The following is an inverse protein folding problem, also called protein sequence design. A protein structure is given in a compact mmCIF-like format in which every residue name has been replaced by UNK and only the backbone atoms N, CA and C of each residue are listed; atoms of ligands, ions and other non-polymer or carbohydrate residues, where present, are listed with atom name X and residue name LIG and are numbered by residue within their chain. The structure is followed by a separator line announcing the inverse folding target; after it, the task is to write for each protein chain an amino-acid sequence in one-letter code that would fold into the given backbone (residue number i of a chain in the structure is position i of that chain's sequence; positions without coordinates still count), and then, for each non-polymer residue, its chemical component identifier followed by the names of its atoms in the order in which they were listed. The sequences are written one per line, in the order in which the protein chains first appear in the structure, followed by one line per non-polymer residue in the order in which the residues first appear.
data_IF_999836727844
#
_entry.id   IF_999836727844
#
_cell.length_a   1.000
_cell.length_b   1.000
_cell.length_c   1.000
_cell.angle_alpha   90.00
_cell.angle_beta   90.00
_cell.angle_gamma   90.00
#
_symmetry.space_group_name_H-M   'P 1'
#
loop_
_entity.id
_entity.type
_entity.pdbx_description
1 polymer ?
#
# COMPACT_ATOMS: atom_id res chain seq x y z
N UNK A 1 1.49 14.23 -13.37
CA UNK A 1 1.16 14.66 -14.83
C UNK A 1 -0.09 13.92 -15.55
N UNK A 2 -1.19 14.08 -15.70
CA UNK A 2 -2.14 13.40 -16.31
C UNK A 2 -2.29 13.43 -18.15
N UNK A 3 -1.88 12.14 -18.22
CA UNK A 3 -2.03 11.79 -19.90
C UNK A 3 -2.60 11.98 -21.02
N UNK A 4 -4.19 11.89 -20.13
CA UNK A 4 -5.46 12.33 -20.56
C UNK A 4 -5.04 13.55 -21.34
N UNK A 5 -4.85 15.01 -20.85
CA UNK A 5 -4.75 16.50 -21.07
C UNK A 5 -3.30 16.37 -22.46
N UNK A 6 -2.25 15.74 -21.88
CA UNK A 6 -1.49 15.68 -23.17
C UNK A 6 -1.98 15.03 -24.59
N UNK A 7 -3.26 13.72 -24.58
CA UNK A 7 -3.73 12.92 -25.61
C UNK A 7 -5.08 13.63 -26.06
N UNK A 8 -6.15 14.12 -25.37
CA UNK A 8 -6.99 15.08 -25.72
C UNK A 8 -6.42 16.33 -26.74
N UNK A 9 -5.31 17.03 -26.01
CA UNK A 9 -5.39 18.26 -26.70
C UNK A 9 -4.38 18.04 -27.38
N UNK A 10 -3.49 17.11 -27.20
CA UNK A 10 -2.41 16.43 -28.79
C UNK A 10 -3.46 16.45 -30.26
N UNK A 11 -4.62 15.46 -29.95
CA UNK A 11 -5.32 14.88 -30.74
C UNK A 11 -6.34 16.02 -31.36
N UNK A 12 -6.85 16.86 -30.50
CA UNK A 12 -7.54 18.38 -30.75
C UNK A 12 -6.34 18.96 -31.56
N UNK A 13 -5.77 18.98 -30.79
CA UNK A 13 -4.10 20.08 -32.18
C UNK A 13 -4.13 19.60 -33.70
N UNK A 14 -4.08 18.07 -33.32
CA UNK A 14 -3.90 17.59 -34.95
C UNK A 14 -4.65 17.18 -35.95
N UNK A 15 -5.79 17.49 -34.59
CA UNK A 15 -7.40 17.47 -35.67
C UNK A 15 -7.40 19.09 -36.39
N UNK A 16 -7.11 20.05 -35.70
CA UNK A 16 -8.00 21.07 -36.27
C UNK A 16 -6.62 21.56 -37.14
N UNK A 17 -5.48 21.30 -36.67
CA UNK A 17 -4.47 21.65 -38.09
C UNK A 17 -4.45 20.94 -39.37
N UNK A 18 -5.18 19.52 -39.46
CA UNK A 18 -5.11 18.67 -40.60
C UNK A 18 -6.23 19.29 -41.24
N UNK A 19 -7.31 19.82 -40.21
CA UNK A 19 -8.91 20.39 -41.10
C UNK A 19 -8.68 21.84 -41.63
N UNK A 20 -7.50 22.80 -40.68
CA UNK A 20 -6.94 24.10 -40.77
C UNK A 20 -6.07 24.36 -42.14
N UNK A 21 -5.39 23.35 -42.47
CA UNK A 21 -4.03 23.28 -43.24
C UNK A 21 -4.05 22.98 -44.33
N UNK A 22 -5.45 21.88 -44.68
CA UNK A 22 -5.20 21.46 -46.21
C UNK A 22 -4.59 20.50 -46.68
N UNK A 23 -4.25 19.98 -47.56
CA UNK A 23 -3.85 18.54 -47.85
C UNK A 23 -2.23 19.31 -49.03
N UNK A 24 -0.95 19.28 -48.90
CA UNK A 24 -0.20 19.66 -49.50
C UNK A 24 -0.03 18.89 -51.13
N UNK A 25 -0.42 19.96 -51.58
CA UNK A 25 0.37 20.14 -53.22
C UNK A 25 0.53 18.50 -54.12
N UNK A 26 -0.83 18.76 -54.96
CA UNK A 26 -0.77 17.86 -56.20
C UNK A 26 -2.33 17.88 -57.27
N UNK A 27 -3.43 18.73 -56.55
CA UNK A 27 -4.27 18.52 -57.06
C UNK A 27 -4.87 20.18 -57.90
N UNK A 28 -5.95 19.77 -59.05
CA UNK A 28 -6.34 19.81 -60.13
C UNK A 28 -7.22 21.54 -59.87
N UNK A 29 -6.79 22.64 -60.61
CA UNK A 29 -7.27 24.28 -60.81
C UNK A 29 -8.74 23.74 -59.76
N UNK A 30 -9.86 23.16 -60.54
CA UNK A 30 -11.04 23.07 -60.25
C UNK A 30 -11.49 22.56 -58.91
N UNK A 31 -10.48 21.66 -58.36
CA UNK A 31 -10.53 21.28 -57.02
C UNK A 31 -9.87 22.21 -56.22
N UNK A 32 -8.94 23.34 -56.11
CA UNK A 32 -9.05 24.43 -55.52
C UNK A 32 -9.90 25.34 -55.49
N UNK A 33 -11.09 25.59 -56.56
CA UNK A 33 -11.79 26.42 -56.64
C UNK A 33 -13.17 25.78 -55.58
N UNK A 34 -13.27 25.20 -55.63
CA UNK A 34 -14.27 24.03 -54.83
C UNK A 34 -13.60 23.94 -53.34
N UNK A 35 -12.46 23.39 -53.14
CA UNK A 35 -11.81 23.64 -51.73
C UNK A 35 -11.86 24.77 -50.89
N UNK A 36 -11.98 26.02 -51.84
CA UNK A 36 -12.02 27.79 -51.40
C UNK A 36 -13.86 27.91 -51.45
N UNK A 37 -14.74 26.96 -51.93
CA UNK A 37 -15.72 27.12 -51.74
C UNK A 37 -16.75 26.62 -50.20
N UNK A 38 -15.47 25.53 -50.16
CA UNK A 38 -15.55 24.71 -48.97
C UNK A 38 -14.77 25.03 -47.71
N UNK A 39 -14.31 25.94 -47.85
CA UNK A 39 -13.39 26.66 -46.25
C UNK A 39 -14.55 27.20 -45.31
N UNK A 40 -16.00 27.98 -45.72
CA UNK A 40 -16.74 28.21 -44.68
C UNK A 40 -17.27 26.90 -43.86
N UNK A 41 -18.13 26.07 -44.81
CA UNK A 41 -18.49 25.10 -44.27
C UNK A 41 -17.20 24.14 -43.36
N UNK A 42 -16.27 23.65 -43.82
CA UNK A 42 -14.97 22.72 -43.15
C UNK A 42 -14.87 23.80 -41.59
N UNK A 43 -14.67 25.56 -41.52
CA UNK A 43 -14.56 26.13 -40.81
C UNK A 43 -16.19 26.17 -39.65
N UNK A 44 -16.70 26.09 -39.98
CA UNK A 44 -18.29 25.73 -38.78
C UNK A 44 -18.05 24.45 -38.75
N UNK A 45 -18.10 23.31 -39.43
CA UNK A 45 -17.80 22.16 -39.02
C UNK A 45 -16.54 21.90 -37.97
N UNK A 46 -15.45 22.39 -37.99
CA UNK A 46 -14.23 22.50 -37.01
C UNK A 46 -15.10 23.36 -36.04
N UNK A 47 -15.68 24.21 -36.07
CA UNK A 47 -15.98 25.25 -35.00
C UNK A 47 -17.09 24.47 -34.17
N UNK A 48 -18.00 23.79 -35.01
CA UNK A 48 -19.38 23.01 -34.50
C UNK A 48 -18.38 21.48 -32.98
N UNK A 49 -17.34 21.39 -33.93
CA UNK A 49 -16.33 19.95 -33.09
C UNK A 49 -15.84 20.38 -31.83
N UNK A 50 -15.07 21.50 -32.11
CA UNK A 50 -14.34 22.15 -30.95
C UNK A 50 -15.87 22.59 -30.14
N UNK A 51 -16.87 22.96 -29.99
CA UNK A 51 -17.70 23.34 -29.54
C UNK A 51 -18.53 22.08 -28.80
N UNK A 52 -18.62 20.79 -29.64
CA UNK A 52 -19.15 19.95 -28.60
C UNK A 52 -17.65 19.24 -27.86
N UNK A 53 -16.67 19.07 -28.14
CA UNK A 53 -15.76 18.69 -27.13
C UNK A 53 -15.31 19.51 -25.96
N UNK A 54 -15.13 20.74 -26.27
CA UNK A 54 -15.42 21.44 -24.98
C UNK A 54 -17.20 21.83 -24.25
N UNK A 55 -18.15 21.59 -24.82
CA UNK A 55 -19.72 21.30 -24.61
C UNK A 55 -19.96 20.43 -23.62
N UNK A 56 -19.42 19.12 -24.17
CA UNK A 56 -19.60 17.59 -23.62
C UNK A 56 -18.27 17.41 -22.72
N UNK A 57 -16.99 17.52 -23.23
CA UNK A 57 -15.79 16.57 -22.65
C UNK A 57 -15.60 17.80 -21.80
N UNK A 58 -15.70 19.24 -21.54
CA UNK A 58 -15.26 19.88 -20.54
C UNK A 58 -15.95 19.52 -19.37
N UNK A 59 -16.99 19.65 -19.16
CA UNK A 59 -18.33 19.03 -18.15
C UNK A 59 -17.88 17.31 -18.44
N UNK A 60 -17.67 16.76 -18.98
CA UNK A 60 -17.43 15.28 -18.26
C UNK A 60 -15.95 15.21 -17.65
N UNK A 61 -14.91 15.48 -18.23
CA UNK A 61 -13.64 15.93 -17.61
C UNK A 61 -13.64 16.12 -16.58
N UNK A 62 -14.67 18.01 -15.56
CA UNK A 62 -15.10 18.54 -14.74
C UNK A 62 -15.63 17.68 -13.62
N UNK A 63 -16.33 16.71 -14.33
CA UNK A 63 -17.15 15.72 -13.15
C UNK A 63 -15.98 14.59 -13.12
N UNK A 64 -15.38 14.30 -13.76
CA UNK A 64 -14.73 13.10 -13.74
C UNK A 64 -12.96 13.31 -12.61
N UNK A 65 -12.81 14.29 -12.92
CA UNK A 65 -11.56 15.20 -12.17
C UNK A 65 -11.58 15.57 -10.91
N UNK A 66 -13.42 15.92 -10.66
CA UNK A 66 -13.54 16.64 -9.32
C UNK A 66 -14.31 15.58 -8.31
N UNK A 67 -13.11 14.36 -8.49
CA UNK A 67 -13.50 13.61 -7.39
C UNK A 67 -13.03 14.27 -6.20
N UNK A 68 -13.61 14.22 -4.78
CA UNK A 68 -13.37 14.74 -4.01
C UNK A 68 -12.35 14.33 -2.73
N UNK A 69 -11.17 15.14 -2.78
CA UNK A 69 -10.11 13.81 -2.28
C UNK A 69 -10.66 14.08 -0.95
N UNK A 70 -10.13 13.95 0.21
CA UNK A 70 -10.09 14.21 1.59
C UNK A 70 -9.19 15.29 1.67
N UNK A 71 -9.96 16.33 2.97
CA UNK A 71 -9.24 17.13 3.55
C UNK A 71 -7.94 17.09 4.22
N UNK A 72 -7.06 17.20 3.71
CA UNK A 72 -6.11 16.81 4.90
C UNK A 72 -5.50 17.99 5.66
N UNK A 73 -5.89 17.55 6.70
CA UNK A 73 -5.46 18.71 7.76
C UNK A 73 -4.11 18.86 7.99
N UNK A 74 -3.73 20.25 7.62
CA UNK A 74 -1.74 20.04 7.44
C UNK A 74 -1.63 20.54 8.93
N UNK A 75 -0.09 20.19 9.35
CA UNK A 75 0.31 19.95 10.52
C UNK A 75 0.51 21.62 10.64
N UNK A 76 0.25 22.54 11.70
CA UNK A 76 0.75 23.71 11.98
C UNK A 76 1.68 23.85 12.01
N UNK A 77 2.91 24.90 11.08
CA UNK A 77 4.18 25.55 11.36
C UNK A 77 4.66 25.65 12.33
N UNK A 78 4.91 24.42 13.54
CA UNK A 78 5.48 24.38 14.53
C UNK A 78 5.16 23.32 16.15
N UNK A 79 3.56 23.02 15.05
CA UNK A 79 3.36 21.54 16.33
C UNK A 79 4.50 20.48 16.40
N UNK A 80 4.48 20.48 17.46
CA UNK A 80 5.05 19.22 17.65
C UNK A 80 4.71 17.99 17.79
N UNK A 81 4.66 16.65 18.00
CA UNK A 81 4.29 15.33 17.61
C UNK A 81 5.09 14.13 18.10
N UNK A 82 4.96 14.36 20.39
CA UNK A 82 5.94 13.90 20.83
C UNK A 82 4.93 12.11 20.96
N UNK A 83 5.57 11.28 20.49
CA UNK A 83 5.41 10.04 20.83
C UNK A 83 6.48 9.02 21.73
N UNK A 84 5.66 8.90 22.55
CA UNK A 84 6.55 7.84 23.89
C UNK A 84 6.48 6.38 23.38
N UNK A 85 7.62 5.82 23.36
CA UNK A 85 7.76 4.43 22.69
C UNK A 85 8.23 3.96 24.25
N UNK A 86 8.20 2.79 24.49
CA UNK A 86 8.08 1.81 25.94
C UNK A 86 8.64 0.16 25.37
N UNK A 87 9.80 0.35 25.19
CA UNK A 87 10.34 -1.15 25.04
C UNK A 87 10.78 -1.93 26.29
N UNK A 88 9.97 -3.24 26.13
CA UNK A 88 10.34 -4.28 27.10
C UNK A 88 11.37 -5.21 26.57
N UNK A 89 12.27 -4.96 27.51
CA UNK A 89 13.20 -6.54 26.89
C UNK A 89 13.48 -6.91 27.61
N UNK A 90 13.36 -8.66 27.50
CA UNK A 90 13.53 -10.06 28.49
C UNK A 90 14.63 -10.59 28.36
N UNK A 91 15.24 -11.75 28.73
CA UNK A 91 16.30 -12.33 28.61
C UNK A 91 15.86 -13.92 28.46
N UNK A 92 16.08 -15.21 28.00
CA UNK A 92 15.88 -16.73 28.21
C UNK A 92 16.72 -17.10 29.33
N UNK A 93 18.09 -16.75 29.26
CA UNK A 93 19.23 -17.14 29.82
C UNK A 93 19.82 -16.64 30.86
N UNK A 94 20.32 -17.04 31.53
CA UNK A 94 20.89 -16.39 32.94
C UNK A 94 21.85 -15.73 32.88
N UNK A 95 22.79 -16.43 32.20
CA UNK A 95 24.18 -16.05 31.22
C UNK A 95 24.14 -14.15 30.29
N UNK A 96 22.91 -14.30 29.79
CA UNK A 96 22.35 -13.32 29.20
C UNK A 96 22.10 -12.00 30.40
N UNK A 97 21.58 -11.98 31.23
CA UNK A 97 21.03 -10.99 32.09
C UNK A 97 22.13 -9.95 32.92
N UNK A 98 23.64 -10.60 32.73
CA UNK A 98 24.65 -9.52 32.86
C UNK A 98 24.94 -8.55 31.86
N UNK A 99 24.55 -9.21 30.55
CA UNK A 99 25.12 -8.71 29.37
C UNK A 99 24.08 -7.62 28.71
N UNK A 100 22.71 -7.39 29.71
CA UNK A 100 21.67 -6.37 29.22
C UNK A 100 21.81 -5.47 29.26
N UNK A 101 21.95 -4.72 30.33
CA UNK A 101 22.48 -3.71 30.99
C UNK A 101 23.43 -2.69 29.90
N UNK A 102 24.59 -2.90 29.30
CA UNK A 102 25.23 -2.41 28.61
C UNK A 102 24.69 -2.54 27.29
N UNK A 103 24.15 -3.82 26.90
CA UNK A 103 22.99 -3.17 25.62
C UNK A 103 22.05 -2.62 25.43
N UNK A 104 21.13 -1.75 26.57
CA UNK A 104 20.39 -1.22 26.64
C UNK A 104 20.94 0.01 26.34
N UNK A 105 22.03 0.66 27.06
CA UNK A 105 22.66 1.92 26.86
C UNK A 105 23.34 1.90 25.20
N UNK A 106 23.56 1.10 24.50
CA UNK A 106 23.85 0.72 23.25
C UNK A 106 22.88 1.41 22.01
N UNK A 107 21.30 0.46 22.37
CA UNK A 107 20.60 0.69 21.76
C UNK A 107 20.29 2.03 21.76
N UNK A 108 20.17 2.43 23.37
CA UNK A 108 19.35 3.64 23.30
C UNK A 108 19.99 4.72 22.65
N UNK A 109 21.25 4.30 22.85
CA UNK A 109 22.08 5.45 21.98
C UNK A 109 21.89 5.31 20.74
N UNK A 110 21.81 4.01 19.37
CA UNK A 110 21.64 4.16 17.81
C UNK A 110 20.61 4.79 18.06
N UNK A 111 19.05 4.58 18.66
CA UNK A 111 17.81 4.82 18.98
C UNK A 111 17.61 6.40 18.59
N UNK A 112 18.44 6.98 19.13
CA UNK A 112 18.42 8.56 19.35
C UNK A 112 19.61 8.99 18.50
N UNK A 113 19.76 8.30 17.81
CA UNK A 113 21.04 8.38 16.72
C UNK A 113 20.31 9.05 14.99
N UNK A 114 19.44 7.84 15.42
CA UNK A 114 18.61 7.90 14.24
C UNK A 114 17.76 9.15 13.88
N UNK A 115 17.94 9.49 12.19
CA UNK A 115 17.82 11.25 12.41
C UNK A 115 15.81 10.85 12.07
N UNK A 116 15.03 11.71 13.07
CA UNK A 116 14.04 11.52 13.06
C UNK A 116 13.49 12.95 12.66
N UNK A 117 12.59 13.41 11.63
CA UNK A 117 12.56 14.64 11.27
C UNK A 117 11.42 15.24 11.85
N UNK A 118 11.82 15.98 11.84
CA UNK A 118 10.79 17.64 12.75
C UNK A 118 9.66 17.41 11.65
N UNK A 119 8.43 17.69 12.63
CA UNK A 119 7.84 17.93 13.69
C UNK A 119 8.55 16.50 14.45
N UNK A 120 7.90 15.54 14.42
CA UNK A 120 8.36 14.20 15.05
C UNK A 120 9.36 13.89 16.11
N UNK A 121 8.94 13.98 17.14
CA UNK A 121 9.76 13.50 18.51
C UNK A 121 9.33 12.54 19.24
N UNK A 122 10.17 11.17 19.09
CA UNK A 122 10.37 10.12 19.39
C UNK A 122 10.93 9.71 21.04
N UNK A 123 10.56 9.63 21.70
CA UNK A 123 11.18 9.15 23.46
C UNK A 123 11.52 7.97 23.81
N UNK A 124 12.53 7.84 23.42
CA UNK A 124 12.33 6.45 23.80
C UNK A 124 12.71 6.17 25.40
N UNK A 125 11.87 4.87 25.82
CA UNK A 125 12.52 4.42 27.25
C UNK A 125 12.31 3.00 26.97
N UNK A 126 13.58 2.65 27.75
CA UNK A 126 14.01 0.88 27.82
C UNK A 126 13.69 0.28 28.58
N UNK A 127 12.91 -0.91 29.29
CA UNK A 127 12.51 -1.28 30.14
C UNK A 127 13.24 -2.59 30.31
N UNK A 128 13.88 -3.07 31.19
CA UNK A 128 14.34 -4.71 31.32
C UNK A 128 13.50 -5.63 32.45
N UNK A 129 12.98 -6.48 31.38
CA UNK A 129 11.69 -6.92 32.00
C UNK A 129 12.76 -8.71 33.07
N UNK A 130 14.35 -8.65 32.76
CA UNK A 130 14.86 -9.34 33.34
C UNK A 130 15.18 -10.43 32.72
N UNK A 131 15.16 -12.15 33.53
CA UNK A 131 15.12 -13.35 33.02
C UNK A 131 13.50 -13.62 32.53
N UNK A 132 12.76 -14.24 31.83
CA UNK A 132 12.04 -14.59 31.67
C UNK A 132 11.58 -16.20 30.73
N UNK A 133 11.07 -17.16 31.32
CA UNK A 133 11.40 -18.08 30.51
C UNK A 133 10.48 -18.26 28.99
N UNK A 134 11.07 -18.91 28.35
CA UNK A 134 10.35 -18.81 26.63
C UNK A 134 9.12 -18.75 26.44
N UNK A 135 8.73 -20.54 27.13
CA UNK A 135 7.12 -20.36 27.31
C UNK A 135 6.16 -19.76 27.82
N UNK A 136 6.96 -18.58 28.51
CA UNK A 136 5.56 -17.87 29.18
C UNK A 136 5.51 -16.88 28.29
N UNK A 137 6.27 -16.44 27.87
CA UNK A 137 6.65 -15.16 27.01
C UNK A 137 5.65 -15.44 25.31
N UNK A 138 5.92 -17.17 24.94
CA UNK A 138 4.77 -17.65 23.67
C UNK A 138 3.57 -17.14 24.21
N UNK A 139 3.22 -17.59 25.38
CA UNK A 139 2.22 -17.64 25.74
C UNK A 139 1.36 -16.44 26.20
N UNK A 140 2.25 -15.10 26.44
CA UNK A 140 1.58 -13.77 26.65
C UNK A 140 0.78 -13.16 25.80
N UNK A 141 0.00 -12.72 26.40
CA UNK A 141 -1.40 -12.58 25.27
C UNK A 141 -1.12 -10.65 25.63
N UNK A 142 -1.80 -10.37 24.36
CA UNK A 142 -1.42 -8.40 24.16
C UNK A 142 -2.81 -7.84 25.57
N UNK A 143 -2.23 -7.57 26.57
CA UNK A 143 -3.56 -6.44 26.77
C UNK A 143 -3.44 -5.61 26.27
N UNK A 144 -5.01 -4.54 26.68
CA UNK A 144 -4.58 -3.43 25.98
C UNK A 144 -4.41 -2.33 26.97
N UNK A 145 -3.36 -1.63 26.43
CA UNK A 145 -2.66 -0.78 26.87
C UNK A 145 -2.91 0.54 26.18
N UNK A 146 -2.97 1.62 26.81
CA UNK A 146 -2.80 3.06 26.07
C UNK A 146 -1.57 3.57 25.60
N UNK A 147 -0.35 3.14 25.79
CA UNK A 147 0.88 3.08 25.58
C UNK A 147 1.09 2.62 24.42
N UNK A 148 2.48 3.20 23.83
CA UNK A 148 3.05 2.10 22.30
C UNK A 148 4.21 1.45 22.86
N UNK A 149 3.88 0.13 22.98
CA UNK A 149 4.60 -0.77 23.91
C UNK A 149 5.23 -1.83 22.98
N UNK A 150 6.23 -2.19 22.93
CA UNK A 150 7.35 -2.79 21.94
C UNK A 150 8.17 -3.91 22.91
N UNK A 151 7.53 -5.27 22.63
CA UNK A 151 7.84 -6.27 23.73
C UNK A 151 8.98 -7.07 22.74
N UNK A 152 10.14 -7.75 23.19
CA UNK A 152 11.43 -7.97 22.75
C UNK A 152 12.21 -9.04 23.30
N UNK A 153 11.90 -10.09 23.21
CA UNK A 153 13.12 -11.25 23.97
C UNK A 153 14.08 -11.61 23.56
N UNK A 154 15.22 -11.81 24.22
CA UNK A 154 16.47 -11.98 23.79
C UNK A 154 16.91 -13.35 23.92
N UNK A 155 16.79 -14.50 23.27
CA UNK A 155 16.87 -15.88 23.21
C UNK A 155 17.83 -16.82 22.85
N UNK A 156 18.83 -17.47 23.95
CA UNK A 156 19.93 -18.09 23.87
C UNK A 156 20.00 -18.84 22.31
N UNK A 157 21.10 -19.20 21.65
CA UNK A 157 20.73 -20.70 20.34
C UNK A 157 20.48 -21.54 21.28
N UNK A 158 20.86 -21.88 22.32
CA UNK A 158 20.37 -23.57 22.68
C UNK A 158 18.40 -23.83 22.74
N UNK A 159 18.10 -22.93 23.46
CA UNK A 159 16.52 -22.43 23.28
C UNK A 159 15.73 -22.22 21.89
N UNK A 160 16.50 -21.61 21.02
CA UNK A 160 15.82 -21.36 19.55
C UNK A 160 15.59 -22.67 19.34
N UNK A 161 14.39 -22.56 18.84
CA UNK A 161 13.12 -23.51 18.31
C UNK A 161 12.73 -22.81 17.15
N UNK A 162 13.31 -21.94 16.06
CA UNK A 162 12.84 -21.63 15.06
C UNK A 162 13.93 -22.44 13.90
N UNK A 163 14.12 -21.88 12.26
CA UNK A 163 14.73 -22.54 11.55
C UNK A 163 16.17 -21.92 11.89
N UNK A 164 17.22 -22.43 11.37
CA UNK A 164 18.81 -21.48 12.09
C UNK A 164 18.72 -20.54 11.09
N UNK A 165 18.44 -20.36 10.14
CA UNK A 165 18.36 -19.49 8.88
C UNK A 165 17.46 -18.17 9.73
N UNK A 166 16.71 -18.60 10.29
CA UNK A 166 15.72 -16.93 10.90
C UNK A 166 16.31 -17.08 12.54
N UNK A 167 16.88 -15.12 12.29
CA UNK A 167 16.81 -14.77 13.87
C UNK A 167 16.62 -14.01 14.38
N UNK A 168 15.06 -13.95 13.56
CA UNK A 168 14.28 -12.73 14.24
C UNK A 168 12.82 -13.93 13.92
N UNK A 169 11.55 -13.80 15.14
CA UNK A 169 10.60 -14.58 15.01
C UNK A 169 9.46 -13.80 15.80
N UNK A 170 8.68 -12.76 14.52
CA UNK A 170 7.95 -12.40 15.68
C UNK A 170 6.67 -13.27 15.74
N UNK A 171 6.63 -13.52 17.34
CA UNK A 171 5.48 -14.23 17.98
C UNK A 171 3.95 -14.14 18.01
N UNK A 172 2.97 -14.70 17.94
CA UNK A 172 1.71 -14.95 17.79
C UNK A 172 0.77 -14.01 19.05
N UNK A 173 2.03 -13.90 20.10
CA UNK A 173 1.54 -13.37 21.29
C UNK A 173 2.12 -11.75 21.57
N UNK A 174 2.12 -11.09 22.18
CA UNK A 174 2.98 -9.58 22.49
C UNK A 174 4.29 -9.75 22.22
N UNK A 175 4.93 -10.92 22.45
CA UNK A 175 6.88 -10.60 22.27
C UNK A 175 7.23 -11.13 20.70
N UNK A 176 8.44 -10.62 20.01
CA UNK A 176 9.14 -10.60 19.73
C UNK A 176 10.30 -11.37 20.15
N UNK A 177 10.92 -12.20 19.03
CA UNK A 177 12.16 -12.96 19.34
C UNK A 177 13.05 -12.90 18.77
N UNK A 178 14.56 -13.16 19.29
CA UNK A 178 15.37 -12.15 18.49
C UNK A 178 16.53 -13.56 18.73
N UNK A 179 17.69 -14.14 18.08
CA UNK A 179 18.26 -15.02 18.33
C UNK A 179 19.61 -14.10 18.78
N UNK A 180 20.22 -14.50 20.31
CA UNK A 180 21.66 -14.31 20.79
C UNK A 180 22.54 -14.39 19.23
N UNK A 181 23.47 -13.97 20.00
CA UNK A 181 24.68 -13.70 18.98
C UNK A 181 25.75 -13.25 19.72
N UNK A 182 26.79 -13.80 19.56
CA UNK A 182 28.20 -14.06 20.34
C UNK A 182 28.58 -12.35 20.09
N UNK A 183 28.58 -12.14 18.42
CA UNK A 183 28.87 -10.91 17.61
C UNK A 183 28.24 -9.96 18.24
N UNK A 184 28.31 -9.00 19.85
CA UNK A 184 27.49 -7.78 19.91
C UNK A 184 27.12 -6.74 18.86
N UNK A 185 27.68 -5.97 17.82
CA UNK A 185 27.55 -5.03 17.16
C UNK A 185 26.49 -5.88 16.17
N UNK A 186 26.16 -7.22 15.44
CA UNK A 186 25.40 -7.78 14.60
C UNK A 186 23.72 -8.48 15.64
N UNK A 187 24.18 -8.05 16.61
CA UNK A 187 22.77 -8.13 17.64
C UNK A 187 22.12 -7.18 17.69
N UNK A 188 23.08 -5.79 18.22
CA UNK A 188 22.52 -4.03 18.23
C UNK A 188 21.97 -3.88 16.98
N UNK A 189 22.75 -4.07 15.89
CA UNK A 189 21.97 -3.81 14.54
C UNK A 189 20.95 -4.33 14.30
N UNK A 190 20.67 -5.79 14.61
CA UNK A 190 19.34 -6.48 14.53
C UNK A 190 18.50 -5.73 15.35
N UNK A 191 18.21 -6.00 16.38
CA UNK A 191 17.66 -5.01 17.27
C UNK A 191 17.27 -3.74 16.97
N UNK A 192 17.69 -2.98 16.83
CA UNK A 192 17.61 -1.41 15.70
C UNK A 192 16.73 -1.56 14.85
N UNK A 193 17.16 -2.37 14.02
CA UNK A 193 16.42 -2.77 12.53
C UNK A 193 14.96 -3.33 13.11
N UNK A 194 14.95 -4.20 13.61
CA UNK A 194 13.62 -4.74 14.54
C UNK A 194 12.71 -3.66 14.96
N UNK A 195 13.11 -2.57 16.05
CA UNK A 195 12.22 -1.78 16.68
C UNK A 195 12.44 -0.76 15.89
N UNK A 196 13.34 0.24 14.74
CA UNK A 196 13.03 0.99 14.04
C UNK A 196 12.40 1.15 12.83
N UNK A 197 12.59 -0.28 11.92
CA UNK A 197 11.69 -0.66 10.96
C UNK A 197 10.64 -1.41 10.65
N UNK A 198 10.61 -2.01 11.94
CA UNK A 198 9.64 -3.28 11.91
C UNK A 198 8.68 -3.19 12.58
N UNK A 199 8.50 -2.77 14.34
CA UNK A 199 7.79 -2.49 15.11
C UNK A 199 7.18 -1.21 15.24
N UNK A 200 7.94 -0.07 15.08
CA UNK A 200 7.60 1.28 15.25
C UNK A 200 7.56 2.16 13.64
N UNK A 201 8.75 1.37 12.75
CA UNK A 201 8.07 1.86 11.19
C UNK A 201 8.28 3.73 11.28
N UNK A 202 9.65 4.00 11.91
CA UNK A 202 9.45 5.40 12.27
C UNK A 202 9.88 5.39 10.69
N UNK A 203 10.29 5.06 9.45
CA UNK A 203 10.41 5.80 8.02
C UNK A 203 9.03 5.87 7.59
N UNK A 204 8.25 5.18 7.90
CA UNK A 204 7.29 5.47 7.37
C UNK A 204 6.43 6.18 7.88
N UNK A 205 6.16 6.40 9.34
CA UNK A 205 5.93 7.95 10.31
C UNK A 205 6.65 9.26 9.42
N UNK A 206 7.53 9.23 9.33
CA UNK A 206 8.41 10.73 8.84
C UNK A 206 8.06 10.50 7.59
N UNK A 207 7.60 9.65 6.57
CA UNK A 207 7.15 9.75 5.41
C UNK A 207 5.54 10.43 5.67
N UNK A 208 4.98 9.69 6.48
CA UNK A 208 3.72 10.56 6.94
C UNK A 208 3.28 12.06 6.76
N UNK A 209 4.89 12.34 8.30
CA UNK A 209 4.80 13.56 8.23
C UNK A 209 5.10 14.53 7.09
N UNK A 210 6.19 14.21 6.51
CA UNK A 210 6.47 14.82 5.38
C UNK A 210 5.11 14.81 4.34
N UNK A 211 4.31 14.15 4.10
CA UNK A 211 3.38 13.89 3.15
C UNK A 211 2.26 15.17 3.87
N UNK A 212 1.88 15.73 5.04
CA UNK A 212 0.64 16.38 5.73
C UNK A 212 1.83 17.20 5.75
N UNK A 213 2.71 17.59 5.64
CA UNK A 213 3.74 19.22 5.69
C UNK A 213 3.51 19.37 4.18
N UNK A 214 2.93 18.61 3.09
CA UNK A 214 3.59 19.35 2.07
C UNK A 214 5.16 19.01 1.37
N UNK A 215 5.70 18.79 2.22
CA UNK A 215 7.41 18.54 1.43
C UNK A 215 7.12 18.01 0.44
N UNK A 216 7.99 18.41 -0.98
CA UNK A 216 8.09 17.34 -1.99
C UNK A 216 8.95 16.44 -1.50
N UNK A 217 9.23 15.11 -1.67
CA UNK A 217 9.83 14.38 -1.88
C UNK A 217 10.75 13.93 -3.41
N UNK A 218 11.87 13.94 -3.26
CA UNK A 218 12.37 14.34 -4.91
C UNK A 218 13.13 12.71 -5.07
N UNK A 219 12.70 12.82 -6.34
CA UNK A 219 13.11 11.59 -7.05
C UNK A 219 14.42 10.61 -6.18
N UNK A 220 15.08 11.30 -6.15
CA UNK A 220 16.16 10.45 -5.30
C UNK A 220 16.40 9.59 -4.10
N UNK A 221 15.26 10.85 -3.12
CA UNK A 221 15.40 10.03 -1.85
C UNK A 221 14.25 9.27 -1.72
N UNK A 222 13.34 8.97 -2.74
CA UNK A 222 12.44 8.06 -2.97
C UNK A 222 13.11 6.19 -3.69
N UNK A 223 14.13 6.69 -4.72
CA UNK A 223 14.78 5.49 -5.23
C UNK A 223 15.89 5.32 -3.79
N UNK A 224 16.14 5.96 -2.95
CA UNK A 224 17.12 5.35 -1.73
C UNK A 224 16.44 4.64 -0.64
N UNK A 225 15.28 4.74 -0.82
CA UNK A 225 14.47 3.54 0.02
C UNK A 225 14.24 2.55 -0.19
N UNK A 226 14.04 1.42 0.45
CA UNK A 226 13.96 0.03 0.68
C UNK A 226 12.77 -0.24 -0.45
N UNK A 227 12.77 -1.14 -0.93
CA UNK A 227 11.64 -1.61 -1.92
C UNK A 227 9.77 -1.91 -1.39
N UNK A 228 10.15 -2.31 -0.27
CA UNK A 228 8.81 -2.44 1.00
C UNK A 228 8.56 -0.83 0.97
N UNK A 229 9.52 0.05 1.25
CA UNK A 229 8.60 1.38 1.61
C UNK A 229 8.36 2.05 0.35
N UNK A 230 8.81 2.30 -0.79
CA UNK A 230 8.98 2.85 -1.82
C UNK A 230 7.87 2.06 -2.63
N UNK A 231 7.14 0.62 -2.38
CA UNK A 231 5.74 0.39 -2.80
C UNK A 231 4.75 0.73 -1.59
N UNK A 232 5.19 0.92 -0.33
CA UNK A 232 4.18 1.50 0.68
C UNK A 232 3.83 3.08 -0.06
N UNK A 233 4.56 4.00 -0.02
CA UNK A 233 4.94 5.39 0.17
C UNK A 233 4.20 5.43 -1.36
N UNK A 234 4.06 4.57 -2.58
CA UNK A 234 3.39 4.83 -3.82
C UNK A 234 1.92 4.41 -2.93
N UNK A 235 1.17 3.63 -1.98
CA UNK A 235 -0.26 3.70 -1.63
C UNK A 235 -0.38 4.83 -0.51
N UNK A 236 0.55 5.23 0.08
CA UNK A 236 0.64 6.41 0.64
C UNK A 236 0.23 7.75 0.29
N UNK A 237 0.63 7.84 -0.73
CA UNK A 237 0.77 9.07 -1.88
C UNK A 237 -0.29 9.05 -3.00
N UNK A 238 -0.91 7.93 -3.13
CA UNK A 238 -2.64 7.90 -3.93
C UNK A 238 -3.16 8.79 -2.89
N UNK A 239 -3.94 9.82 -4.01
CA UNK A 239 -5.07 10.79 -3.46
C UNK A 239 -5.95 9.87 -2.73
N UNK A 240 -6.26 9.99 -1.88
CA UNK A 240 -7.07 9.36 -0.51
C UNK A 240 -8.34 10.25 -0.92
N UNK A 241 -9.44 9.84 -1.90
CA UNK A 241 -10.59 10.06 -1.76
C UNK A 241 -11.43 10.40 -0.65
N UNK A 242 -12.68 10.87 -0.90
CA UNK A 242 -13.61 10.82 0.35
C UNK A 242 -14.35 9.96 0.50
N UNK A 243 -14.19 9.17 -0.76
CA UNK A 243 -15.29 8.12 -0.94
C UNK A 243 -15.26 6.87 -1.84
N UNK A 244 -15.01 6.06 -1.40
CA UNK A 244 -14.46 4.95 -1.60
C UNK A 244 -15.66 4.04 -2.25
N UNK A 245 -15.48 3.36 -2.71
CA UNK A 245 -16.41 2.05 -2.96
C UNK A 245 -15.54 1.15 -2.96
N UNK A 246 -15.90 -0.13 -1.75
CA UNK A 246 -14.93 -1.26 -1.38
C UNK A 246 -15.80 -2.49 -2.10
N UNK A 247 -15.28 -3.14 -2.57
CA UNK A 247 -15.92 -4.23 -3.39
C UNK A 247 -15.68 -5.25 -2.90
N UNK A 248 -15.76 -5.88 -2.14
CA UNK A 248 -15.40 -7.79 -1.79
C UNK A 248 -15.90 -8.63 -2.78
N UNK A 249 -14.99 -8.87 -3.76
CA UNK A 249 -15.51 -10.19 -4.73
C UNK A 249 -14.98 -11.76 -3.84
N UNK A 250 -15.82 -12.37 -3.53
CA UNK A 250 -15.48 -13.46 -3.27
C UNK A 250 -15.53 -14.50 -4.48
N UNK A 251 -14.57 -15.57 -4.76
CA UNK A 251 -13.99 -16.19 -5.81
C UNK A 251 -13.84 -17.44 -5.31
N UNK A 252 -15.27 -17.95 -5.92
CA UNK A 252 -15.84 -19.78 -5.27
C UNK A 252 -15.09 -20.65 -6.49
N UNK A 253 -14.37 -21.35 -5.82
CA UNK A 253 -14.09 -22.98 -6.59
C UNK A 253 -14.88 -24.02 -6.92
N UNK A 254 -15.23 -24.58 -8.02
CA UNK A 254 -16.23 -25.51 -8.71
C UNK A 254 -15.81 -26.92 -7.03
N UNK A 255 -14.64 -26.97 -7.17
CA UNK A 255 -14.33 -28.15 -6.61
C UNK A 255 -14.30 -28.06 -4.67
N UNK A 256 -14.90 -26.74 -4.28
CA UNK A 256 -15.12 -27.14 -2.71
C UNK A 256 -16.36 -26.09 -2.41
N UNK A 257 -17.71 -26.48 -2.24
CA UNK A 257 -18.61 -26.32 -1.61
C UNK A 257 -18.77 -25.81 -0.74
N UNK A 258 -18.46 -26.49 0.35
CA UNK A 258 -19.00 -26.67 1.53
C UNK A 258 -18.22 -26.31 3.21
N UNK A 259 -16.86 -26.33 2.75
CA UNK A 259 -16.28 -25.58 4.28
C UNK A 259 -15.68 -24.64 4.61
N UNK A 260 -16.32 -23.43 4.31
CA UNK A 260 -16.15 -22.32 4.92
C UNK A 260 -17.13 -21.46 5.27
N UNK A 261 -17.61 -21.44 6.25
CA UNK A 261 -18.51 -19.79 6.90
C UNK A 261 -17.02 -19.04 6.78
N UNK A 262 -17.97 -17.40 5.66
CA UNK A 262 -16.82 -16.40 5.82
C UNK A 262 -16.42 -16.20 7.10
N UNK A 263 -15.68 -16.23 8.18
CA UNK A 263 -15.65 -15.24 9.35
C UNK A 263 -16.22 -13.63 8.13
N UNK A 264 -17.15 -13.11 9.28
CA UNK A 264 -18.18 -12.22 8.38
C UNK A 264 -17.37 -10.87 8.25
N UNK A 265 -16.51 -10.88 6.81
CA UNK A 265 -15.35 -10.69 6.54
C UNK A 265 -16.28 -8.98 5.96
N UNK A 266 -17.17 -9.01 5.50
CA UNK A 266 -18.11 -7.97 5.70
C UNK A 266 -18.69 -7.12 6.92
N UNK A 267 -18.38 -7.83 7.85
CA UNK A 267 -18.70 -7.49 9.07
C UNK A 267 -17.55 -6.59 9.60
N UNK A 268 -16.55 -7.01 9.54
CA UNK A 268 -14.95 -6.88 10.03
C UNK A 268 -14.58 -5.15 8.87
N UNK A 269 -14.79 -5.43 7.27
CA UNK A 269 -15.10 -4.36 7.07
C UNK A 269 -15.82 -3.27 7.19
N UNK A 270 -17.00 -3.73 7.08
CA UNK A 270 -18.16 -2.69 8.66
C UNK A 270 -17.38 -1.86 9.77
N UNK A 271 -16.88 -2.50 10.31
CA UNK A 271 -15.78 -2.51 11.30
C UNK A 271 -14.95 -1.31 11.52
N UNK A 272 -14.31 -1.50 10.35
CA UNK A 272 -12.89 -0.52 9.58
C UNK A 272 -13.69 0.62 8.98
N UNK A 273 -15.15 0.72 8.02
CA UNK A 273 -15.47 1.70 7.74
C UNK A 273 -15.98 2.34 8.32
N UNK A 274 -16.93 2.12 9.95
CA UNK A 274 -16.80 2.85 10.60
C UNK A 274 -16.07 3.27 11.50
N UNK A 275 -14.73 3.31 11.85
CA UNK A 275 -13.64 3.83 12.84
C UNK A 275 -13.08 4.75 10.93
N UNK A 276 -13.10 4.28 9.87
CA UNK A 276 -12.53 5.38 9.02
C UNK A 276 -13.70 6.67 8.84
N UNK A 277 -14.98 6.75 9.17
CA UNK A 277 -16.06 7.40 8.96
C UNK A 277 -15.79 9.18 9.18
N UNK A 278 -14.98 9.17 10.10
CA UNK A 278 -14.69 10.55 10.15
C UNK A 278 -13.76 10.71 9.24
N UNK A 279 -12.72 10.30 8.43
CA UNK A 279 -11.92 10.56 7.48
C UNK A 279 -11.75 10.24 5.88
N UNK A 280 -12.78 9.02 5.91
CA UNK A 280 -13.28 8.51 4.78
C UNK A 280 -14.58 7.58 4.71
N UNK A 281 -15.51 8.43 3.87
CA UNK A 281 -16.75 7.25 3.62
C UNK A 281 -16.29 6.16 2.56
N UNK A 282 -16.56 5.25 3.16
CA UNK A 282 -16.82 3.65 2.59
C UNK A 282 -18.50 3.27 2.32
N UNK A 283 -18.50 3.27 1.11
CA UNK A 283 -19.34 2.02 0.88
C UNK A 283 -19.20 0.75 0.38
N UNK A 284 -19.60 -0.32 0.98
CA UNK A 284 -19.39 -1.60 0.62
C UNK A 284 -20.61 -2.63 -0.08
N UNK A 285 -19.33 -2.94 -0.91
CA UNK A 285 -19.92 -3.96 -2.12
C UNK A 285 -19.70 -5.14 -1.89
N UNK A 286 -20.21 -6.24 -2.15
CA UNK A 286 -19.99 -8.02 -2.14
C UNK A 286 -20.53 -8.03 -3.21
N UNK A 287 -19.41 -9.23 -3.76
CA UNK A 287 -19.99 -9.54 -5.11
C UNK A 287 -19.27 -11.40 -4.84
N UNK A 288 -20.46 -12.36 -5.49
CA UNK A 288 -19.96 -13.67 -5.61
C UNK A 288 -19.89 -13.95 -6.62
N UNK A 289 -18.47 -14.41 -7.31
CA UNK A 289 -18.27 -14.81 -8.57
C UNK A 289 -18.03 -16.36 -8.03
N UNK A 290 -19.26 -17.17 -8.56
CA UNK A 290 -19.58 -18.43 -9.16
C UNK A 290 -18.98 -19.37 -10.00
N UNK A 291 -18.98 -20.61 -10.55
CA UNK A 291 -17.77 -21.10 -11.21
C UNK A 291 -16.68 -20.42 -11.85
N UNK A 292 -15.84 -20.05 -11.05
CA UNK A 292 -14.57 -19.61 -11.36
C UNK A 292 -13.70 -20.62 -10.97
N UNK A 293 -12.68 -20.89 -12.19
CA UNK A 293 -11.72 -22.26 -12.30
C UNK A 293 -10.76 -21.49 -11.83
N UNK A 294 -10.39 -21.30 -10.85
CA UNK A 294 -8.79 -20.77 -9.98
C UNK A 294 -7.84 -21.22 -10.16
N UNK A 295 -8.23 -22.75 -10.08
CA UNK A 295 -6.78 -23.94 -10.39
C UNK A 295 -5.99 -23.13 -11.91
N UNK A 296 -6.57 -22.82 -12.43
CA UNK A 296 -5.70 -22.32 -14.09
C UNK A 296 -4.74 -21.31 -13.95
N UNK A 297 -4.91 -20.63 -12.90
CA UNK A 297 -4.17 -19.12 -12.24
C UNK A 297 -3.25 -19.68 -11.17
N UNK A 298 -2.71 -20.70 -10.73
CA UNK A 298 -1.88 -21.39 -10.04
C UNK A 298 -1.02 -21.90 -10.62
N UNK A 299 0.38 -22.17 -10.51
CA UNK A 299 1.13 -22.92 -10.58
C UNK A 299 1.27 -24.07 -9.53
N UNK A 300 2.55 -25.00 -9.91
CA UNK A 300 2.89 -26.06 -8.77
C UNK A 300 3.81 -26.08 -8.90
N UNK A 301 4.71 -25.73 -7.26
CA UNK A 301 6.26 -25.47 -7.06
C UNK A 301 6.53 -27.00 -7.39
N UNK A 302 8.15 -26.74 -6.80
CA UNK A 302 8.86 -28.70 -7.39
C UNK A 302 8.45 -29.32 -5.75
N UNK A 303 7.94 -28.34 -4.96
CA UNK A 303 7.49 -29.09 -3.50
C UNK A 303 5.72 -29.52 -3.69
N UNK A 304 5.30 -29.37 -4.80
CA UNK A 304 3.49 -29.64 -4.75
C UNK A 304 3.03 -28.32 -4.22
N UNK A 305 3.49 -27.54 -3.64
CA UNK A 305 2.52 -26.48 -3.45
C UNK A 305 1.88 -25.16 -4.58
N UNK A 306 0.92 -25.10 -4.15
CA UNK A 306 0.00 -23.95 -5.43
C UNK A 306 0.96 -22.69 -4.84
N UNK A 307 1.40 -22.06 -6.08
CA UNK A 307 1.88 -20.83 -6.01
C UNK A 307 1.01 -20.05 -6.70
N UNK A 308 1.20 -18.69 -6.40
CA UNK A 308 0.50 -17.49 -7.93
C UNK A 308 1.66 -16.83 -8.11
N UNK A 309 2.09 -16.38 -8.86
CA UNK A 309 3.27 -16.22 -9.66
C UNK A 309 2.60 -14.81 -10.24
N UNK A 310 3.55 -13.52 -9.96
CA UNK A 310 2.61 -12.10 -10.72
C UNK A 310 2.22 -12.06 -11.79
N UNK A 311 2.27 -12.97 -12.86
CA UNK A 311 1.69 -12.82 -14.42
C UNK A 311 0.52 -13.87 -14.19
N UNK A 312 0.34 -15.20 -13.34
CA UNK A 312 -1.30 -15.76 -12.96
C UNK A 312 -1.59 -14.41 -12.18
N UNK A 313 -1.38 -13.46 -11.64
CA UNK A 313 -2.30 -12.45 -10.16
C UNK A 313 -2.99 -11.59 -11.40
N UNK A 314 -1.63 -11.12 -12.61
CA UNK A 314 -2.28 -10.24 -13.61
C UNK A 314 -3.60 -10.73 -14.47
N UNK A 315 -3.05 -11.75 -14.72
CA UNK A 315 -4.40 -12.95 -15.55
C UNK A 315 -5.57 -13.02 -14.81
N UNK A 316 -5.63 -13.30 -13.33
CA UNK A 316 -6.62 -13.68 -12.19
C UNK A 316 -7.05 -12.12 -12.39
N UNK A 317 -6.68 -11.25 -12.11
CA UNK A 317 -7.48 -9.95 -12.20
C UNK A 317 -8.30 -9.17 -13.03
N UNK A 318 -7.26 -9.89 -14.30
CA UNK A 318 -8.85 -9.49 -15.90
C UNK A 318 -9.54 -10.74 -15.83
N UNK A 319 -9.50 -11.70 -15.80
CA UNK A 319 -10.52 -12.21 -15.66
C UNK A 319 -11.74 -12.23 -14.60
N UNK A 320 -11.33 -11.72 -13.60
CA UNK A 320 -12.18 -11.42 -12.09
C UNK A 320 -12.63 -10.09 -13.02
N UNK A 321 -12.08 -9.22 -13.68
CA UNK A 321 -12.80 -7.49 -13.85
C UNK A 321 -13.50 -7.65 -15.14
N UNK A 322 -13.34 -8.96 -15.70
CA UNK A 322 -14.08 -9.34 -17.20
C UNK A 322 -15.38 -9.65 -16.65
N UNK A 323 -15.57 -10.74 -15.77
CA UNK A 323 -17.30 -10.95 -15.64
C UNK A 323 -17.53 -10.29 -14.31
N UNK A 324 -17.01 -9.20 -13.43
CA UNK A 324 -17.56 -8.01 -13.28
C UNK A 324 -18.57 -7.44 -13.97
N UNK A 325 -19.72 -6.65 -13.38
CA UNK A 325 -20.44 -5.48 -14.44
C UNK A 325 -19.46 -4.16 -13.88
N UNK A 326 -19.21 -3.53 -14.75
CA UNK A 326 -18.66 -2.13 -14.53
C UNK A 326 -19.96 -1.32 -13.68
N UNK A 327 -19.26 -0.70 -12.33
CA UNK A 327 -20.22 0.02 -11.92
C UNK A 327 -19.79 1.22 -12.38
N UNK A 328 -21.27 2.16 -12.81
CA UNK A 328 -21.11 3.16 -13.40
C UNK A 328 -20.94 4.07 -11.85
N UNK A 329 -19.58 4.29 -11.66
CA UNK A 329 -19.60 5.38 -10.57
C UNK A 329 -18.47 5.98 -10.61
N UNK A 330 -18.41 7.71 -10.37
CA UNK A 330 -17.46 8.80 -10.53
C UNK A 330 -16.12 8.18 -9.17
N UNK A 331 -16.96 7.76 -8.09
CA UNK A 331 -16.16 7.34 -6.87
C UNK A 331 -14.91 6.19 -7.78
N UNK A 332 -13.71 5.97 -6.98
CA UNK A 332 -12.86 5.43 -6.69
C UNK A 332 -12.98 3.96 -6.08
N UNK A 333 -13.15 2.98 -6.70
CA UNK A 333 -13.18 1.31 -6.50
C UNK A 333 -12.20 0.84 -6.35
N UNK A 334 -11.92 0.11 -4.73
CA UNK A 334 -11.20 -0.75 -4.21
C UNK A 334 -11.44 -1.84 -4.67
N UNK A 335 -11.15 -2.69 -5.05
CA UNK A 335 -11.47 -4.29 -5.44
C UNK A 335 -10.53 -5.23 -4.24
N UNK A 336 -11.16 -6.31 -3.87
CA UNK A 336 -10.80 -6.78 -2.21
C UNK A 336 -11.25 -8.03 -3.27
N UNK A 337 -10.28 -8.80 -3.86
CA UNK A 337 -10.61 -10.22 -4.20
C UNK A 337 -9.96 -11.54 -3.25
N UNK A 338 -11.18 -11.97 -2.80
CA UNK A 338 -10.99 -13.12 -1.41
C UNK A 338 -10.95 -14.50 -2.62
N UNK A 339 -9.86 -15.04 -2.94
CA UNK A 339 -9.58 -17.31 -3.11
C UNK A 339 -9.86 -17.44 -2.02
N UNK A 340 -10.79 -18.73 -2.52
CA UNK A 340 -11.45 -19.83 -1.52
C UNK A 340 -10.27 -20.72 -2.33
N UNK A 341 -9.51 -21.51 -1.44
CA UNK A 341 -8.81 -22.59 -1.60
C UNK A 341 -8.69 -23.64 -0.72
N UNK A 342 -9.19 -24.47 -0.84
CA UNK A 342 -8.63 -25.80 0.38
C UNK A 342 -6.86 -25.81 0.91
N UNK A 343 -6.03 -25.57 -0.03
CA UNK A 343 -4.72 -25.93 0.34
C UNK A 343 -3.92 -24.31 0.54
N UNK A 344 -2.89 -23.71 1.51
CA UNK A 344 -2.67 -22.98 1.37
C UNK A 344 -1.66 -22.37 -0.32
N UNK A 345 -1.97 -21.45 -0.59
CA UNK A 345 -1.39 -20.61 -1.31
C UNK A 345 -0.07 -19.84 -1.44
N UNK A 346 1.14 -19.86 -1.67
CA UNK A 346 1.93 -19.33 -1.87
C UNK A 346 2.24 -17.88 -2.71
N UNK A 347 1.87 -16.87 -2.41
CA UNK A 347 2.14 -15.95 -3.28
C UNK A 347 3.92 -15.30 -3.52
N UNK A 348 4.34 -15.46 -5.00
CA UNK A 348 5.58 -14.99 -5.26
C UNK A 348 5.68 -13.86 -5.62
N UNK A 349 6.06 -12.93 -5.06
CA UNK A 349 6.38 -11.68 -5.56
C UNK A 349 8.05 -11.58 -5.94
N UNK A 350 8.24 -11.67 -7.05
CA UNK A 350 9.03 -11.07 -8.25
C UNK A 350 9.37 -10.14 -8.07
N UNK A 351 10.63 -10.12 -6.67
CA UNK A 351 11.36 -8.76 -6.73
C UNK A 351 12.42 -8.39 -8.19
#
# INVERSE_FOLDING_TARGET
MDWFGVCVGGSLLAGTIVLAAGYPYGVKEDFKKYMQEERPYRRAAALAFIVIVFGLGGPLWYYSTRTYRAHFDTFPEGQTISLSVQIHLAVTNKTLESELGPLEQIILDHLHDGEVKSPLNIRWNILNEGLRDLRSLEHDRIMSSESLEVYIAVVSPEQWTQFSAINLYLGRGRWAFVQYTSEKEKLVERLHTLIWEVMVDVPHLSAIVKRDMRERMEPWQIAALSPSHQKRLVWDSVPLSMNYIVQVIHVHDNASPDTFRPSNIMEVVGVFAKRLRNVTKIQLSSEHLWDFEISNFFETDVQGRYTLTQEGMERLLKEVDSQLLSVESSLPVLKMIIIEVDVPVVMLDTT
#
